data_IF_625328649738
#
_entry.id   IF_625328649738
#
_cell.length_a   1.000
_cell.length_b   1.000
_cell.length_c   1.000
_cell.angle_alpha   90.00
_cell.angle_beta   90.00
_cell.angle_gamma   90.00
#
_symmetry.space_group_name_H-M   'P 1'
#
loop_
_entity.id
_entity.type
_entity.pdbx_description
1 polymer ?
#
# COMPACT_ATOMS: atom_id res chain seq x y z
N UNK A 1 -6.58 -13.42 17.07
CA UNK A 1 -4.84 -12.61 16.07
C UNK A 1 -3.78 -13.26 16.71
N UNK A 2 -3.80 -12.92 17.51
CA UNK A 2 -2.51 -13.05 18.42
C UNK A 2 -1.63 -14.26 18.77
N UNK A 3 -2.26 -14.48 19.03
CA UNK A 3 -2.15 -16.12 19.54
C UNK A 3 -1.93 -16.67 18.07
N UNK A 4 -2.47 -16.81 16.93
CA UNK A 4 -2.32 -16.85 15.76
C UNK A 4 -0.92 -16.95 15.37
N UNK A 5 -0.39 -15.13 15.06
CA UNK A 5 0.49 -14.69 14.87
C UNK A 5 1.77 -15.39 16.01
N UNK A 6 1.81 -15.82 16.94
CA UNK A 6 2.70 -16.20 18.04
C UNK A 6 2.95 -17.56 17.22
N UNK A 7 1.81 -18.45 16.49
CA UNK A 7 2.26 -19.29 15.78
C UNK A 7 2.51 -19.60 14.03
N UNK A 8 3.13 -18.22 13.92
CA UNK A 8 3.79 -18.14 12.76
C UNK A 8 2.57 -17.75 11.32
N UNK A 9 1.24 -17.75 11.66
CA UNK A 9 0.60 -16.61 11.12
C UNK A 9 0.82 -15.36 10.49
N UNK A 10 1.11 -15.41 9.00
CA UNK A 10 0.84 -14.01 8.89
C UNK A 10 -0.54 -13.40 7.88
N UNK A 11 -0.52 -11.81 8.57
CA UNK A 11 -1.88 -11.80 8.46
C UNK A 11 -1.91 -10.47 7.41
N UNK A 12 -2.60 -10.64 5.90
CA UNK A 12 -2.36 -9.85 4.94
C UNK A 12 -3.88 -8.40 4.92
N UNK A 13 -3.65 -7.90 4.31
CA UNK A 13 -4.52 -6.32 4.28
C UNK A 13 -4.96 -6.46 2.89
N UNK A 14 -5.46 -7.34 1.77
CA UNK A 14 -6.00 -7.15 0.81
C UNK A 14 -7.03 -6.06 0.56
N UNK A 15 -7.02 -4.85 -0.21
CA UNK A 15 -8.03 -4.16 -0.02
C UNK A 15 -9.17 -4.05 -0.71
N UNK A 16 -8.82 -4.71 -2.00
CA UNK A 16 -9.85 -5.19 -3.21
C UNK A 16 -11.44 -4.32 -3.47
N UNK A 17 -12.30 -5.05 -4.02
CA UNK A 17 -13.86 -4.18 -3.71
C UNK A 17 -14.27 -4.57 -1.97
N UNK A 18 -14.21 -5.71 -1.42
CA UNK A 18 -14.80 -5.95 -0.83
C UNK A 18 -14.33 -6.85 0.80
N UNK A 19 -13.18 -6.34 1.06
CA UNK A 19 -12.21 -7.07 1.81
C UNK A 19 -11.46 -5.86 2.72
N UNK A 20 -11.64 -4.59 2.87
CA UNK A 20 -11.26 -3.17 3.56
C UNK A 20 -12.27 -2.41 4.13
N UNK A 21 -12.62 -2.73 5.57
CA UNK A 21 -13.18 -1.30 5.90
C UNK A 21 -12.53 -0.72 7.49
N UNK A 22 -12.74 0.83 7.09
CA UNK A 22 -11.98 1.60 8.24
C UNK A 22 -12.17 1.27 9.36
N UNK A 23 -13.34 0.82 9.33
CA UNK A 23 -13.38 0.66 11.47
C UNK A 23 -12.96 -0.69 11.38
N UNK A 24 -12.71 -1.77 10.95
CA UNK A 24 -12.02 -2.55 11.74
C UNK A 24 -10.56 -2.39 11.49
N UNK A 25 -9.50 -1.91 10.27
CA UNK A 25 -8.61 -1.50 10.23
C UNK A 25 -8.19 -0.65 11.49
N UNK A 26 -8.72 1.00 11.71
CA UNK A 26 -8.85 1.59 13.01
C UNK A 26 -8.55 0.57 13.88
N UNK A 27 -9.41 -0.36 14.72
CA UNK A 27 -9.73 -1.48 15.73
C UNK A 27 -8.43 -2.10 16.08
N UNK A 28 -7.76 -2.71 14.39
CA UNK A 28 -6.12 -3.75 14.62
C UNK A 28 -5.30 -2.52 15.06
N UNK A 29 -5.37 -1.21 14.54
CA UNK A 29 -3.88 -0.44 14.76
C UNK A 29 -4.08 0.23 15.92
N UNK A 30 -5.12 1.06 16.53
CA UNK A 30 -5.52 0.87 18.27
C UNK A 30 -5.19 -0.32 19.17
N UNK A 31 -4.67 -1.11 18.71
CA UNK A 31 -4.43 -2.44 19.92
C UNK A 31 -3.21 -2.68 19.31
N UNK A 32 -2.54 -2.07 18.47
CA UNK A 32 -1.09 -2.10 18.42
C UNK A 32 -1.06 -3.34 17.47
N UNK A 33 -2.12 -4.29 16.33
CA UNK A 33 -1.93 -5.02 15.53
C UNK A 33 -1.52 -4.39 14.15
N UNK A 34 -0.12 -4.48 13.72
CA UNK A 34 -0.04 -3.67 12.18
C UNK A 34 -0.48 -5.56 11.49
N UNK A 35 -0.78 -4.72 10.16
CA UNK A 35 -1.20 -5.97 9.62
C UNK A 35 0.91 -6.69 8.78
N UNK A 36 1.33 -7.76 8.61
CA UNK A 36 2.16 -8.08 8.21
C UNK A 36 2.77 -7.60 6.90
N UNK A 37 1.71 -7.83 5.90
CA UNK A 37 1.59 -7.41 4.58
C UNK A 37 0.55 -6.53 4.42
N UNK A 38 0.46 -6.11 3.32
CA UNK A 38 -0.35 -4.41 2.62
C UNK A 38 -0.54 -4.84 1.63
N UNK A 39 -1.51 -5.85 0.74
CA UNK A 39 -1.17 -5.97 -0.48
C UNK A 39 -2.98 -5.11 -1.23
N UNK A 40 -2.90 -4.60 -2.35
CA UNK A 40 -3.56 -4.14 -2.98
C UNK A 40 -5.18 -4.52 -3.19
N UNK A 41 -4.75 -5.49 -3.90
CA UNK A 41 -6.12 -6.88 -4.00
C UNK A 41 -6.62 -5.90 -5.50
N UNK A 42 -6.08 -5.05 -6.38
CA UNK A 42 -6.68 -4.15 -7.55
C UNK A 42 -6.82 -5.56 -8.03
N UNK A 43 -8.42 -5.15 -8.86
CA UNK A 43 -8.89 -5.85 -9.79
C UNK A 43 -9.75 -4.89 -10.48
N UNK A 44 -10.32 -5.22 -12.13
CA UNK A 44 -11.14 -4.71 -12.92
C UNK A 44 -12.34 -4.11 -11.81
N UNK A 45 -12.85 -4.71 -11.13
CA UNK A 45 -14.02 -3.74 -10.47
C UNK A 45 -13.89 -3.15 -9.34
N UNK A 46 -12.51 -2.70 -9.20
CA UNK A 46 -11.91 -1.44 -8.08
C UNK A 46 -11.04 -1.18 -8.33
N UNK A 47 -10.70 -0.94 -9.60
CA UNK A 47 -9.51 0.48 -10.47
C UNK A 47 -10.26 1.12 -10.30
N UNK A 48 -11.51 1.86 -10.45
CA UNK A 48 -12.13 3.19 -10.57
C UNK A 48 -12.61 2.81 -8.98
N UNK A 49 -11.68 2.55 -8.08
CA UNK A 49 -12.46 2.72 -6.43
C UNK A 49 -13.18 1.60 -5.60
N UNK A 50 -13.07 1.39 -4.12
CA UNK A 50 -12.25 2.31 -3.49
C UNK A 50 -10.98 2.04 -3.61
N UNK A 51 -10.16 0.72 -4.16
CA UNK A 51 -8.66 0.40 -3.66
C UNK A 51 -7.93 1.75 -4.57
N UNK A 52 -8.30 1.62 -6.08
CA UNK A 52 -7.61 2.13 -6.92
C UNK A 52 -6.32 2.04 -7.54
N UNK A 53 -5.49 1.63 -6.56
CA UNK A 53 -4.40 0.98 -6.38
C UNK A 53 -3.52 0.81 -4.80
N UNK A 54 -1.63 0.50 -5.51
CA UNK A 54 -1.60 0.19 -4.19
C UNK A 54 -0.79 1.37 -3.14
N UNK A 55 -0.70 2.26 -4.00
CA UNK A 55 0.26 3.34 -2.92
C UNK A 55 -1.18 4.31 -2.22
N UNK A 56 -2.48 4.54 -2.90
CA UNK A 56 -3.71 4.66 -2.11
C UNK A 56 -4.00 4.07 -1.22
N UNK A 57 -3.96 2.12 -1.17
CA UNK A 57 -4.03 1.73 0.28
C UNK A 57 -3.41 2.05 1.11
N UNK A 58 -1.76 2.30 0.87
CA UNK A 58 -0.60 2.61 1.77
C UNK A 58 -0.88 3.61 2.41
N UNK A 59 -1.39 5.18 1.48
CA UNK A 59 -1.67 6.36 1.85
C UNK A 59 -2.82 5.73 2.79
N UNK A 60 -4.14 5.20 3.08
CA UNK A 60 -5.20 4.99 4.34
C UNK A 60 -4.62 4.46 5.04
N UNK A 61 -3.73 3.52 5.00
CA UNK A 61 -3.36 2.54 6.83
C UNK A 61 -1.96 4.27 7.09
N UNK A 62 -1.37 5.09 6.46
CA UNK A 62 -0.29 5.88 6.67
C UNK A 62 -1.13 6.76 7.83
N UNK A 63 -2.54 7.78 6.95
CA UNK A 63 -3.61 8.13 7.33
C UNK A 63 -4.62 7.85 8.74
N UNK A 64 -4.69 6.65 8.69
CA UNK A 64 -5.04 5.63 10.31
C UNK A 64 -3.66 5.52 11.17
N UNK A 65 -2.59 6.63 11.14
CA UNK A 65 -1.41 6.28 11.76
C UNK A 65 -0.46 5.28 12.28
N UNK A 66 -0.38 4.75 10.85
CA UNK A 66 0.68 3.40 10.98
C UNK A 66 2.10 4.26 10.68
N UNK A 67 2.73 3.80 11.37
CA UNK A 67 4.40 4.25 11.05
C UNK A 67 5.07 4.19 9.71
N UNK A 68 5.18 5.18 8.90
CA UNK A 68 5.49 5.45 7.50
C UNK A 68 6.71 3.76 7.42
N UNK A 69 7.74 3.78 8.14
CA UNK A 69 8.26 2.56 8.10
C UNK A 69 7.53 1.27 8.44
N UNK A 70 6.88 0.98 8.71
CA UNK A 70 5.87 0.15 8.90
C UNK A 70 4.89 -0.04 7.64
N UNK A 71 4.25 0.85 7.20
CA UNK A 71 3.51 0.86 5.83
C UNK A 71 4.34 0.25 4.82
N UNK A 72 5.56 1.21 4.82
CA UNK A 72 6.84 0.37 3.62
C UNK A 72 6.87 -0.79 3.94
N UNK A 73 7.54 -1.56 4.58
CA UNK A 73 7.96 -3.14 4.98
C UNK A 73 6.80 -3.44 4.69
N UNK A 74 5.66 -3.26 5.06
CA UNK A 74 4.65 -4.03 4.91
C UNK A 74 4.14 -4.52 3.32
N UNK A 75 4.61 -3.49 2.29
CA UNK A 75 4.61 -3.72 1.45
C UNK A 75 5.80 -3.96 0.11
N UNK A 76 6.96 -4.04 1.13
CA UNK A 76 8.39 -4.60 0.51
C UNK A 76 8.71 -5.82 1.26
N UNK A 77 9.92 -5.42 2.08
CA UNK A 77 10.29 -6.73 3.13
C UNK A 77 9.82 -7.60 3.49
N UNK A 78 8.53 -7.22 3.95
CA UNK A 78 7.96 -8.10 4.77
C UNK A 78 7.18 -9.18 3.92
N UNK A 79 6.78 -8.79 2.42
CA UNK A 79 5.74 -9.69 1.79
C UNK A 79 7.08 -10.25 1.03
N UNK A 80 8.58 -9.45 0.37
CA UNK A 80 9.50 -10.51 -0.02
C UNK A 80 9.51 -11.87 1.32
N UNK A 81 9.55 -11.89 2.12
CA UNK A 81 9.52 -12.37 3.59
C UNK A 81 8.97 -13.65 3.43
N UNK A 82 7.39 -13.33 3.29
CA UNK A 82 6.19 -14.11 3.45
C UNK A 82 6.46 -15.05 2.07
N UNK A 83 7.02 -14.42 1.23
CA UNK A 83 6.78 -15.35 -0.72
C UNK A 83 8.50 -16.05 -0.06
N UNK A 84 9.17 -15.89 0.51
CA UNK A 84 10.40 -16.71 0.69
C UNK A 84 12.00 -16.14 -0.41
N UNK A 85 11.23 -14.57 -0.67
CA UNK A 85 11.87 -13.85 -2.00
C UNK A 85 12.94 -12.99 -1.24
N UNK A 86 14.41 -13.68 -0.71
CA UNK A 86 15.02 -12.31 0.02
C UNK A 86 15.78 -11.36 -0.73
N UNK A 87 15.67 -11.81 -2.11
CA UNK A 87 16.73 -10.81 -2.91
C UNK A 87 15.68 -9.90 -3.34
N UNK A 88 14.44 -9.59 -3.29
CA UNK A 88 13.60 -8.67 -3.32
C UNK A 88 12.96 -7.64 -2.06
N UNK A 89 12.61 -6.56 -2.57
CA UNK A 89 11.93 -6.03 -1.68
C UNK A 89 13.43 -5.18 -0.28
N UNK A 90 14.37 -5.12 -0.72
CA UNK A 90 15.25 -4.82 0.00
C UNK A 90 16.24 -4.20 -1.81
N UNK A 91 17.02 -2.65 -0.99
CA UNK A 91 18.31 -2.10 -1.57
C UNK A 91 19.60 -2.74 -1.38
N UNK A 92 19.81 -3.82 -1.15
CA UNK A 92 20.87 -4.66 -0.73
C UNK A 92 22.11 -4.63 -2.21
N UNK A 93 23.00 -4.47 -2.01
CA UNK A 93 23.72 -5.04 -3.20
C UNK A 93 23.61 -6.63 -3.78
N UNK A 94 24.06 -6.84 -4.81
CA UNK A 94 23.40 -7.98 -5.26
C UNK A 94 21.93 -8.69 -5.03
N UNK A 95 21.32 -7.87 -4.97
CA UNK A 95 19.58 -7.95 -4.89
C UNK A 95 19.32 -7.77 -6.60
N UNK A 96 17.67 -7.47 -6.52
CA UNK A 96 17.31 -7.51 -7.29
C UNK A 96 17.17 -5.77 -7.72
N UNK A 97 17.61 -5.15 -8.57
CA UNK A 97 17.48 -3.49 -8.91
C UNK A 97 16.18 -2.70 -9.39
N UNK A 98 14.68 -3.66 -8.32
CA UNK A 98 13.74 -3.17 -8.62
C UNK A 98 13.84 -1.65 -7.46
N UNK A 99 13.11 -0.70 -7.89
CA UNK A 99 12.87 0.48 -6.85
C UNK A 99 11.55 1.24 -7.10
N UNK A 100 10.79 1.97 -6.34
CA UNK A 100 10.06 2.79 -6.84
C UNK A 100 10.01 4.46 -5.40
N UNK A 101 10.22 5.45 -6.06
CA UNK A 101 10.02 6.61 -5.85
C UNK A 101 9.15 7.28 -5.21
N UNK A 102 9.16 7.43 -4.04
CA UNK A 102 7.77 8.06 -3.38
C UNK A 102 7.76 9.42 -2.56
N UNK A 103 6.89 10.34 -2.60
CA UNK A 103 7.19 11.02 -1.93
C UNK A 103 5.62 11.31 -1.06
N UNK A 104 5.81 12.24 0.06
CA UNK A 104 4.31 12.43 0.81
C UNK A 104 4.02 13.82 0.95
N UNK A 105 2.71 13.82 0.15
CA UNK A 105 2.26 15.11 -0.45
C UNK A 105 1.31 15.21 1.04
N UNK A 106 1.78 16.59 1.26
CA UNK A 106 0.02 16.92 2.71
C UNK A 106 -0.73 17.83 1.84
N UNK A 107 -1.56 17.79 2.20
CA UNK A 107 -3.13 18.08 2.32
C UNK A 107 -4.40 17.77 2.78
N UNK A 108 -5.68 18.14 1.74
CA UNK A 108 -6.98 16.90 2.63
C UNK A 108 -7.35 16.40 1.23
N UNK A 109 -7.02 14.71 1.79
CA UNK A 109 -7.59 13.49 0.69
C UNK A 109 -8.41 12.88 1.23
N UNK A 110 -9.80 12.85 0.69
CA UNK A 110 -10.48 11.96 0.48
C UNK A 110 -10.49 10.54 0.50
N UNK A 111 -10.74 9.72 1.20
CA UNK A 111 -10.76 8.09 1.22
C UNK A 111 -12.01 7.28 1.74
N UNK A 112 -12.09 6.51 0.51
CA UNK A 112 -13.68 5.67 0.75
C UNK A 112 -13.11 4.47 0.70
N UNK A 113 -14.06 3.35 1.84
CA UNK A 113 -13.64 2.11 2.33
C UNK A 113 -14.63 0.97 1.46
N UNK A 114 -14.58 -0.09 0.91
CA UNK A 114 -15.94 -0.36 0.41
C UNK A 114 -17.40 -1.06 1.22
N UNK A 115 -17.40 -0.39 2.57
CA UNK A 115 -18.58 -0.27 2.75
C UNK A 115 -19.11 1.15 2.60
N UNK A 116 -18.59 1.95 1.79
CA UNK A 116 -18.90 3.53 1.33
C UNK A 116 -18.41 4.03 2.94
N UNK A 117 -17.50 3.96 3.66
CA UNK A 117 -16.72 4.93 4.77
C UNK A 117 -16.38 5.75 4.35
N UNK A 118 -16.22 7.37 4.18
CA UNK A 118 -14.94 7.75 4.07
C UNK A 118 -13.85 8.55 4.80
N UNK A 119 -12.73 8.94 4.78
CA UNK A 119 -11.88 9.23 5.97
C UNK A 119 -11.01 10.58 5.08
N UNK A 120 -11.34 11.67 5.71
CA UNK A 120 -10.65 12.55 5.36
C UNK A 120 -8.72 12.40 6.09
N UNK A 121 -8.07 12.10 4.89
CA UNK A 121 -6.86 12.02 5.42
C UNK A 121 -5.61 13.84 5.21
N UNK A 122 -4.80 13.57 5.71
CA UNK A 122 -4.19 14.67 5.95
C UNK A 122 -2.53 14.86 4.95
N UNK A 123 -2.35 13.67 4.38
CA UNK A 123 -1.48 12.93 3.17
C UNK A 123 -1.47 12.20 2.65
N UNK A 124 -0.87 12.18 1.44
CA UNK A 124 -1.09 10.83 0.17
C UNK A 124 0.35 10.50 -0.16
N UNK A 125 0.39 9.26 -0.10
CA UNK A 125 1.75 8.45 -0.69
C UNK A 125 1.73 8.57 -2.21
N UNK A 126 2.66 9.27 -3.17
CA UNK A 126 2.63 9.16 -4.70
C UNK A 126 3.48 8.58 -5.35
N UNK A 127 3.72 8.04 -5.98
CA UNK A 127 4.62 7.64 -6.94
C UNK A 127 5.26 8.43 -7.40
N UNK A 128 6.52 8.75 -7.63
CA UNK A 128 7.51 9.68 -8.62
C UNK A 128 8.02 9.29 -9.78
N UNK A 129 8.47 7.57 -9.77
CA UNK A 129 9.31 6.67 -10.41
C UNK A 129 9.43 5.48 -10.37
N UNK A 130 9.61 4.98 -11.23
CA UNK A 130 9.92 3.10 -10.56
C UNK A 130 10.88 2.98 -11.66
N UNK A 131 12.15 1.67 -10.85
CA UNK A 131 13.25 1.59 -11.53
C UNK A 131 12.84 0.28 -11.88
N UNK A 132 13.30 -0.24 -13.00
CA UNK A 132 13.17 -1.62 -12.90
C UNK A 132 14.10 -3.08 -13.71
N UNK A 133 14.74 -3.60 -12.94
CA UNK A 133 16.30 -3.81 -13.40
C UNK A 133 17.53 -2.87 -13.26
N UNK A 134 17.77 -2.29 -12.36
CA UNK A 134 18.24 -1.02 -12.67
C UNK A 134 18.00 0.24 -13.56
N UNK A 135 17.10 -0.22 -14.31
CA UNK A 135 16.93 1.10 -14.83
C UNK A 135 15.29 1.92 -14.92
N UNK A 136 15.29 3.03 -15.40
CA UNK A 136 14.03 3.91 -15.52
C UNK A 136 13.25 3.50 -16.01
N UNK A 137 12.21 2.86 -15.64
CA UNK A 137 11.06 2.57 -16.28
C UNK A 137 10.05 4.25 -16.52
N UNK A 138 9.62 3.88 -18.37
CA UNK A 138 8.85 4.60 -18.68
C UNK A 138 7.56 4.71 -19.28
N UNK A 139 6.35 4.74 -18.62
CA UNK A 139 5.12 4.81 -19.32
C UNK A 139 5.13 4.45 -20.34
N UNK A 140 4.60 3.45 -21.28
CA UNK A 140 4.39 3.67 -22.68
C UNK A 140 3.00 4.54 -23.19
N UNK A 141 3.64 5.50 -24.34
CA UNK A 141 3.31 5.92 -24.98
C UNK A 141 1.53 5.21 -24.96
N UNK A 142 0.30 6.58 -24.73
CA UNK A 142 -0.74 5.73 -24.72
C UNK A 142 -1.37 4.98 -23.86
N UNK A 143 -0.29 4.45 -22.43
CA UNK A 143 -0.82 4.08 -21.47
C UNK A 143 -2.19 4.83 -20.99
N UNK A 144 -3.02 4.18 -20.28
CA UNK A 144 -4.20 5.49 -19.65
C UNK A 144 -4.15 5.16 -18.69
N UNK A 145 -2.54 5.88 -17.55
CA UNK A 145 -2.31 5.79 -16.28
C UNK A 145 -3.23 6.66 -16.08
N UNK A 146 -3.82 7.31 -15.17
CA UNK A 146 -4.96 8.28 -14.70
C UNK A 146 -4.44 9.55 -14.12
N UNK A 147 -3.92 10.25 -14.46
CA UNK A 147 -3.29 11.26 -13.58
C UNK A 147 -4.45 11.53 -12.68
N UNK A 148 -3.62 11.41 -11.22
CA UNK A 148 -4.65 11.95 -10.25
C UNK A 148 -4.69 13.26 -10.59
N UNK A 149 -5.38 13.85 -10.89
CA UNK A 149 -5.18 15.23 -11.31
C UNK A 149 -5.82 16.18 -10.26
N UNK A 150 -4.94 17.31 -9.56
CA UNK A 150 -5.43 17.60 -8.63
C UNK A 150 -6.73 18.27 -8.33
N UNK A 151 -7.48 17.69 -7.86
CA UNK A 151 -9.13 18.68 -7.32
C UNK A 151 -8.22 19.57 -6.54
N UNK A 152 -8.19 20.88 -7.15
CA UNK A 152 -7.89 22.11 -6.47
C UNK A 152 -8.58 22.36 -5.44
#
# INVERSE_FOLDING_TARGET
MLRARERGVQFDIGHGKGSFAFKTARGMLANGFYPDTISSDVHQLCIDGPAYDQVTTLSKFLCMGMPLDKVIAASTCNAATALKRHELGTLKPGCVGDATILSIQKGQFDYEDVVGEHMTGDQRIVSQGVVIAGKWWHPQEGSKFRKLENAA
#
